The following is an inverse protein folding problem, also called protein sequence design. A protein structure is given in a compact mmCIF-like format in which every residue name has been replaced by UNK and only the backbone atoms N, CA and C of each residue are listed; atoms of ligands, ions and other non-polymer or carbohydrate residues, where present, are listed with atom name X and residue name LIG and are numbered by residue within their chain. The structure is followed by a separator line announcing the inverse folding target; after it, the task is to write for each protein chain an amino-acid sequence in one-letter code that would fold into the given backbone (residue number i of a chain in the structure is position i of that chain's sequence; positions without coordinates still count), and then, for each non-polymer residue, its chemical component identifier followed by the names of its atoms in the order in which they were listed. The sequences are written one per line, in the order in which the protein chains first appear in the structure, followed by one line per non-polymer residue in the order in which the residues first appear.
data_IF_781152098093
#
_entry.id   IF_781152098093
#
_cell.length_a   1.000
_cell.length_b   1.000
_cell.length_c   1.000
_cell.angle_alpha   90.00
_cell.angle_beta   90.00
_cell.angle_gamma   90.00
#
_symmetry.space_group_name_H-M   'P 1'
#
loop_
_entity.id
_entity.type
_entity.pdbx_description
1 polymer ?
#
# COMPACT_ATOMS: atom_id res chain seq x y z
N UNK A 1 50.37 -16.46 32.90
CA UNK A 1 50.64 -15.35 32.60
C UNK A 1 51.44 -14.78 31.61
N UNK A 2 51.00 -13.77 31.66
CA UNK A 2 51.54 -12.71 30.48
C UNK A 2 51.66 -12.93 28.63
N UNK A 3 50.35 -12.01 28.22
CA UNK A 3 50.83 -11.41 27.38
C UNK A 3 52.07 -10.81 26.52
N UNK A 4 51.27 -11.17 25.13
CA UNK A 4 52.28 -10.40 23.81
C UNK A 4 50.87 -10.36 22.70
N UNK A 5 49.92 -9.64 22.63
CA UNK A 5 49.90 -9.21 21.27
C UNK A 5 49.79 -7.48 20.33
N UNK A 6 50.89 -7.69 19.85
CA UNK A 6 51.69 -6.88 19.12
C UNK A 6 50.37 -6.24 18.41
N UNK A 7 50.83 -4.76 17.86
CA UNK A 7 49.93 -3.57 16.90
C UNK A 7 50.85 -4.58 15.75
N UNK A 8 49.58 -4.22 14.70
CA UNK A 8 49.50 -4.56 13.09
C UNK A 8 48.80 -2.99 12.54
N UNK A 9 49.81 -2.11 11.81
CA UNK A 9 49.57 -1.11 11.54
C UNK A 9 49.73 -1.34 9.75
N UNK A 10 49.01 -1.32 8.70
CA UNK A 10 49.31 -1.14 7.46
C UNK A 10 48.73 0.03 6.85
N UNK A 11 49.73 1.25 6.98
CA UNK A 11 49.56 2.34 5.99
C UNK A 11 50.58 1.82 4.73
N UNK A 12 50.00 2.75 3.63
CA UNK A 12 50.27 3.16 2.80
C UNK A 12 50.23 2.19 0.79
N UNK A 13 49.66 2.81 0.40
CA UNK A 13 49.44 2.84 -1.16
C UNK A 13 49.37 3.81 -1.55
N UNK A 14 50.33 4.78 -2.07
CA UNK A 14 50.21 6.01 -2.59
C UNK A 14 50.17 5.75 -4.38
N UNK A 15 49.65 6.30 -4.97
CA UNK A 15 49.79 6.45 -6.60
C UNK A 15 49.09 7.80 -7.03
N UNK A 16 50.03 9.28 -6.90
CA UNK A 16 49.91 10.02 -7.64
C UNK A 16 48.87 9.53 -9.22
N UNK A 17 48.53 10.16 -10.03
CA UNK A 17 47.90 11.52 -10.37
C UNK A 17 47.11 11.91 -11.04
N UNK A 18 46.22 13.06 -11.72
CA UNK A 18 45.90 13.84 -12.58
C UNK A 18 45.33 15.10 -12.54
N UNK A 19 45.38 16.04 -12.57
CA UNK A 19 44.66 17.62 -12.54
C UNK A 19 43.83 17.51 -13.75
N UNK A 20 42.76 17.93 -13.63
CA UNK A 20 41.72 18.71 -14.71
C UNK A 20 41.25 19.71 -13.61
N UNK A 21 41.16 20.79 -14.30
CA UNK A 21 40.18 21.81 -13.96
C UNK A 21 39.29 21.74 -13.79
N UNK A 22 38.74 22.59 -12.53
CA UNK A 22 37.43 22.89 -11.83
C UNK A 22 37.20 24.81 -12.13
N UNK A 23 36.39 25.01 -13.07
CA UNK A 23 36.32 26.36 -12.93
C UNK A 23 35.27 27.43 -11.77
N UNK A 24 35.44 28.15 -11.03
CA UNK A 24 34.77 28.98 -10.02
C UNK A 24 33.55 29.01 -10.43
N UNK A 25 32.37 28.59 -9.92
CA UNK A 25 31.34 28.88 -9.90
C UNK A 25 31.07 29.08 -8.47
N UNK A 26 30.57 30.96 -8.73
CA UNK A 26 29.81 31.58 -7.49
C UNK A 26 29.08 31.01 -6.40
N UNK A 27 29.46 31.11 -5.10
CA UNK A 27 28.00 31.04 -4.36
C UNK A 27 27.46 32.06 -4.60
N UNK A 28 25.96 31.72 -4.22
CA UNK A 28 24.93 32.20 -4.20
C UNK A 28 24.30 31.30 -2.98
N UNK A 29 24.62 32.06 -1.97
CA UNK A 29 24.00 31.71 -0.58
C UNK A 29 22.21 32.34 -0.09
N UNK A 30 21.50 31.02 -1.17
CA UNK A 30 20.07 31.38 -0.97
C UNK A 30 19.50 30.50 0.38
N UNK A 31 20.08 30.26 1.79
CA UNK A 31 19.97 29.56 2.57
C UNK A 31 18.32 29.27 2.51
N UNK A 32 17.79 28.43 2.03
CA UNK A 32 16.25 27.94 2.20
C UNK A 32 16.74 26.43 3.06
N UNK A 33 16.57 26.45 4.37
CA UNK A 33 16.54 25.23 4.76
C UNK A 33 15.43 24.63 4.34
N UNK A 34 14.73 24.15 3.32
CA UNK A 34 13.97 22.84 2.95
C UNK A 34 14.14 21.83 3.52
N UNK A 35 13.55 21.49 4.26
CA UNK A 35 13.90 20.03 4.67
C UNK A 35 13.96 18.70 3.24
N UNK A 36 15.25 18.40 3.22
CA UNK A 36 15.64 17.51 2.10
C UNK A 36 15.11 16.21 2.62
N UNK A 37 13.88 16.09 2.21
CA UNK A 37 12.88 14.65 2.30
C UNK A 37 14.30 13.71 1.68
N UNK A 38 14.88 12.95 2.47
CA UNK A 38 15.55 12.25 1.63
C UNK A 38 15.23 10.89 0.49
N UNK A 39 15.92 11.19 -0.70
CA UNK A 39 15.31 10.47 -1.73
C UNK A 39 14.14 9.31 -1.46
N UNK A 40 13.43 9.02 -1.34
CA UNK A 40 12.43 7.92 -1.17
C UNK A 40 12.34 6.86 -2.25
N UNK A 41 13.74 6.05 -2.40
CA UNK A 41 13.80 5.32 -3.47
C UNK A 41 12.59 4.84 -4.34
N UNK A 42 11.61 5.26 -4.53
CA UNK A 42 10.90 5.02 -5.58
C UNK A 42 11.19 5.00 -6.55
N UNK A 43 10.95 3.95 -7.56
CA UNK A 43 11.24 4.42 -9.15
C UNK A 43 10.43 3.89 -9.77
N UNK A 44 8.95 4.69 -10.21
CA UNK A 44 7.81 4.71 -10.67
C UNK A 44 8.16 5.02 -12.05
N UNK A 45 7.70 4.47 -13.22
CA UNK A 45 7.89 4.52 -14.54
C UNK A 45 6.52 4.55 -15.23
N UNK A 46 5.91 5.87 -15.20
CA UNK A 46 4.91 6.13 -16.01
C UNK A 46 5.35 5.68 -17.77
N UNK A 47 4.51 4.74 -18.33
CA UNK A 47 4.07 3.69 -19.58
C UNK A 47 3.27 4.79 -20.68
N UNK A 48 2.55 5.52 -19.77
CA UNK A 48 1.54 6.16 -20.43
C UNK A 48 1.43 7.75 -20.42
N UNK A 49 1.12 8.46 -21.13
CA UNK A 49 1.11 9.73 -21.10
C UNK A 49 0.11 10.40 -19.87
N UNK A 50 -0.09 10.82 -18.58
CA UNK A 50 -0.74 10.98 -17.71
C UNK A 50 -1.82 11.70 -17.93
N UNK A 51 -2.64 12.22 -19.13
CA UNK A 51 -3.37 12.92 -19.66
C UNK A 51 -4.55 12.09 -19.81
N UNK A 52 -4.11 10.15 -19.94
CA UNK A 52 -4.68 9.48 -20.26
C UNK A 52 -5.72 9.06 -18.69
N UNK A 53 -5.31 9.55 -17.87
CA UNK A 53 -5.55 9.29 -16.29
C UNK A 53 -6.49 10.26 -15.89
N UNK A 54 -6.61 11.61 -16.43
CA UNK A 54 -6.85 12.62 -15.92
C UNK A 54 -8.81 12.59 -15.26
N UNK A 55 -9.18 11.86 -16.19
CA UNK A 55 -10.86 11.63 -15.37
C UNK A 55 -11.21 10.28 -14.44
N UNK A 56 -9.54 9.66 -13.73
CA UNK A 56 -9.77 8.68 -13.12
C UNK A 56 -9.50 9.77 -11.61
N UNK A 57 -8.30 10.30 -11.94
CA UNK A 57 -7.70 11.59 -10.99
C UNK A 57 -8.84 12.64 -10.90
N UNK A 58 -9.70 12.76 -11.17
CA UNK A 58 -10.30 13.82 -10.84
C UNK A 58 -11.45 13.15 -10.17
N UNK A 59 -11.75 11.93 -10.52
CA UNK A 59 -12.74 10.75 -9.30
C UNK A 59 -12.27 10.90 -8.16
N UNK A 60 -10.96 10.48 -8.10
CA UNK A 60 -10.12 10.06 -6.74
C UNK A 60 -10.26 11.21 -6.12
N UNK A 61 -10.04 12.72 -6.82
CA UNK A 61 -10.19 13.85 -6.17
C UNK A 61 -11.50 13.65 -5.20
N UNK A 62 -12.79 13.96 -5.89
CA UNK A 62 -14.21 14.18 -5.59
C UNK A 62 -14.32 13.24 -4.71
N UNK A 63 -14.21 11.84 -4.68
CA UNK A 63 -14.23 11.09 -3.23
C UNK A 63 -13.06 11.95 -2.58
N UNK A 64 -12.12 11.75 -2.28
CA UNK A 64 -11.45 12.50 -1.23
C UNK A 64 -12.08 13.96 -0.52
N UNK A 65 -12.43 14.42 -1.03
CA UNK A 65 -13.00 15.61 -1.14
C UNK A 65 -14.55 15.21 -0.65
N UNK A 66 -15.59 14.50 -0.71
CA UNK A 66 -16.54 13.88 -0.23
C UNK A 66 -16.46 13.13 1.22
N UNK A 67 -15.01 12.57 1.09
CA UNK A 67 -15.19 11.71 2.33
C UNK A 67 -14.59 12.71 3.49
N UNK A 68 -13.50 13.34 2.79
CA UNK A 68 -13.01 14.88 4.29
C UNK A 68 -14.37 15.76 4.06
N UNK A 69 -15.55 15.67 3.87
CA UNK A 69 -16.63 16.43 4.49
C UNK A 69 -16.98 15.59 5.20
N UNK A 70 -17.74 14.35 5.36
CA UNK A 70 -18.11 13.39 5.89
C UNK A 70 -17.26 13.13 6.99
N UNK A 71 -15.86 13.42 7.17
CA UNK A 71 -15.02 13.50 8.43
C UNK A 71 -15.45 14.70 9.07
N UNK A 72 -15.58 15.93 8.70
CA UNK A 72 -15.54 17.62 9.13
C UNK A 72 -17.11 17.26 9.81
N UNK A 73 -18.16 16.88 8.93
CA UNK A 73 -19.34 16.78 9.68
C UNK A 73 -19.21 15.73 10.72
N UNK A 74 -18.76 14.78 11.08
CA UNK A 74 -18.22 14.04 11.89
C UNK A 74 -17.53 14.32 13.15
N UNK A 75 -17.02 15.33 13.23
CA UNK A 75 -15.65 15.85 14.02
C UNK A 75 -17.11 17.18 14.55
N UNK A 76 -17.55 17.71 13.79
CA UNK A 76 -18.40 19.00 14.06
C UNK A 76 -19.40 18.51 15.15
N UNK A 77 -20.13 17.03 15.08
CA UNK A 77 -21.55 16.46 15.19
C UNK A 77 -20.59 15.93 16.89
N UNK A 78 -19.66 15.67 17.07
CA UNK A 78 -19.20 15.17 18.65
C UNK A 78 -20.03 15.35 19.61
N UNK A 79 -20.89 16.52 19.77
CA UNK A 79 -21.68 16.56 20.97
C UNK A 79 -22.41 15.01 21.18
N UNK A 80 -23.23 14.98 22.30
CA UNK A 80 -23.00 13.49 22.94
C UNK A 80 -24.49 12.37 22.78
N UNK A 81 -24.73 12.33 21.30
CA UNK A 81 -25.76 11.98 21.00
C UNK A 81 -24.96 10.30 20.04
N UNK A 82 -24.95 9.28 20.47
CA UNK A 82 -24.97 7.89 20.07
C UNK A 82 -25.40 8.02 18.43
N UNK A 83 -26.21 8.71 18.01
CA UNK A 83 -26.97 8.54 16.87
C UNK A 83 -26.87 8.87 15.95
N UNK A 84 -25.58 9.79 16.12
CA UNK A 84 -24.64 10.33 14.60
C UNK A 84 -23.76 9.60 14.42
N UNK A 85 -23.22 8.93 14.76
CA UNK A 85 -21.78 7.60 14.36
C UNK A 85 -22.66 6.98 13.11
N UNK A 86 -23.33 6.87 13.31
CA UNK A 86 -24.34 4.90 12.41
C UNK A 86 -24.33 6.25 10.63
N UNK A 87 -24.74 7.48 10.73
CA UNK A 87 -25.07 8.22 9.89
C UNK A 87 -23.80 8.64 8.43
N UNK A 88 -22.75 9.12 9.17
CA UNK A 88 -21.53 9.56 8.59
C UNK A 88 -20.72 8.39 7.97
N UNK A 89 -21.21 7.08 8.79
CA UNK A 89 -20.63 5.70 8.47
C UNK A 89 -21.13 5.07 7.01
N UNK A 90 -22.67 5.55 6.92
CA UNK A 90 -23.69 5.25 5.89
C UNK A 90 -22.79 5.92 4.89
N UNK A 91 -22.94 7.46 4.84
CA UNK A 91 -22.59 8.53 4.03
C UNK A 91 -20.90 7.93 3.11
N UNK A 92 -20.10 7.86 3.59
CA UNK A 92 -18.73 7.47 3.80
C UNK A 92 -18.91 5.99 2.51
N UNK A 93 -19.75 4.86 3.33
CA UNK A 93 -19.95 4.04 2.02
C UNK A 93 -20.82 4.47 1.02
N UNK A 94 -21.64 4.77 0.91
CA UNK A 94 -22.38 4.99 -0.16
C UNK A 94 -21.11 6.28 -1.34
N UNK A 95 -20.12 7.02 -0.53
CA UNK A 95 -19.40 7.69 -1.34
C UNK A 95 -18.54 6.11 -2.35
N UNK A 96 -17.90 5.54 -1.18
CA UNK A 96 -17.30 4.56 -1.66
C UNK A 96 -17.68 3.97 -2.82
N UNK A 97 -19.07 3.43 -2.48
CA UNK A 97 -19.89 2.56 -3.46
C UNK A 97 -20.00 3.14 -5.01
N UNK A 98 -20.48 4.94 -4.65
CA UNK A 98 -20.41 5.32 -6.17
C UNK A 98 -19.06 5.53 -6.95
N UNK A 99 -17.89 5.45 -6.07
CA UNK A 99 -16.16 6.21 -6.49
C UNK A 99 -16.56 4.07 -7.26
N UNK A 100 -16.76 3.11 -6.49
CA UNK A 100 -16.70 2.05 -7.24
C UNK A 100 -17.29 1.52 -8.45
N UNK A 101 -18.94 1.99 -8.63
CA UNK A 101 -19.20 2.32 -9.83
C UNK A 101 -18.79 3.03 -10.81
N UNK A 102 -17.93 3.90 -10.76
CA UNK A 102 -17.95 5.20 -11.79
C UNK A 102 -16.51 4.37 -12.25
N UNK A 103 -15.78 4.32 -11.41
CA UNK A 103 -14.65 2.96 -11.56
C UNK A 103 -14.99 1.87 -12.46
N UNK A 104 -15.71 0.84 -12.32
CA UNK A 104 -16.15 -0.03 -13.19
C UNK A 104 -16.45 0.45 -14.45
N UNK A 105 -16.95 1.69 -14.58
CA UNK A 105 -17.58 2.32 -15.68
C UNK A 105 -16.37 2.57 -16.79
N UNK A 106 -15.26 3.34 -15.93
CA UNK A 106 -14.67 3.67 -16.83
C UNK A 106 -13.45 1.73 -17.14
N UNK A 107 -13.63 1.11 -16.19
CA UNK A 107 -13.18 -0.24 -16.94
C UNK A 107 -13.84 -0.92 -18.39
N UNK A 108 -15.05 -0.92 -18.02
CA UNK A 108 -15.67 -1.47 -19.44
C UNK A 108 -15.05 -0.53 -20.46
N UNK A 109 -14.98 0.51 -21.10
CA UNK A 109 -14.42 1.59 -21.92
C UNK A 109 -13.28 1.59 -22.43
N UNK A 110 -12.48 0.61 -21.21
CA UNK A 110 -10.89 0.57 -21.77
C UNK A 110 -10.68 -0.67 -21.60
N UNK A 111 -10.24 -1.05 -22.99
CA UNK A 111 -9.90 -3.04 -23.11
C UNK A 111 -8.45 -3.47 -22.90
N UNK A 112 -7.57 -2.61 -22.54
CA UNK A 112 -5.87 -2.37 -21.84
C UNK A 112 -5.95 -1.07 -21.23
N UNK A 113 -5.72 -0.86 -19.47
CA UNK A 113 -5.12 0.36 -19.20
C UNK A 113 -3.92 -0.52 -18.39
N UNK A 114 -2.75 -0.47 -18.97
CA UNK A 114 -1.23 -0.60 -18.43
C UNK A 114 -1.15 0.32 -17.85
N UNK A 115 -0.83 1.00 -16.81
CA UNK A 115 -0.85 2.08 -15.76
C UNK A 115 0.76 2.50 -15.93
N UNK A 116 1.86 1.50 -15.75
CA UNK A 116 3.27 1.57 -16.12
C UNK A 116 3.68 0.65 -15.07
N UNK A 117 4.64 0.85 -14.74
CA UNK A 117 5.61 -0.70 -13.52
C UNK A 117 5.93 0.04 -12.25
N UNK A 118 6.00 -0.30 -11.17
CA UNK A 118 6.44 0.26 -9.91
C UNK A 118 7.55 -1.04 -9.13
N UNK A 119 8.81 -0.14 -8.79
CA UNK A 119 9.69 -1.34 -8.63
C UNK A 119 9.97 -0.60 -7.10
N UNK A 120 10.01 -1.76 -6.26
CA UNK A 120 10.40 -1.47 -4.53
C UNK A 120 11.32 -2.33 -4.17
N UNK A 121 12.85 -1.81 -4.00
CA UNK A 121 13.74 -2.40 -3.34
C UNK A 121 12.98 -2.71 -1.52
N UNK A 122 12.68 -3.99 -1.32
CA UNK A 122 12.61 -4.13 0.43
C UNK A 122 13.53 -3.81 1.17
N UNK A 123 14.89 -4.02 0.97
CA UNK A 123 15.91 -3.94 1.75
C UNK A 123 16.35 -2.34 1.30
N UNK A 124 16.11 -1.25 1.12
CA UNK A 124 16.20 -0.13 1.30
C UNK A 124 15.14 0.64 1.60
N UNK A 125 13.94 0.06 1.37
CA UNK A 125 13.10 0.33 2.31
C UNK A 125 12.66 -0.22 4.29
N UNK A 126 13.87 -0.73 4.26
CA UNK A 126 14.39 -1.85 5.92
C UNK A 126 15.39 -0.66 6.47
N UNK A 127 16.09 0.04 5.30
CA UNK A 127 17.24 0.75 6.23
C UNK A 127 16.47 2.16 6.04
N UNK A 128 15.78 2.61 5.12
CA UNK A 128 15.37 3.78 5.33
C UNK A 128 14.17 3.64 7.17
N UNK A 129 13.86 2.84 6.93
CA UNK A 129 12.98 2.18 8.21
C UNK A 129 13.84 2.70 9.61
N UNK A 130 15.10 2.32 9.91
CA UNK A 130 16.09 1.87 10.40
C UNK A 130 16.74 3.60 10.94
N UNK A 131 16.93 4.22 9.80
CA UNK A 131 17.10 5.51 9.62
C UNK A 131 16.44 6.23 10.20
N UNK A 132 14.97 6.53 9.95
CA UNK A 132 13.94 7.06 10.42
C UNK A 132 13.71 6.74 12.54
N UNK A 133 13.71 5.22 12.65
CA UNK A 133 13.31 4.88 13.75
C UNK A 133 14.87 5.84 14.34
N UNK A 134 16.35 5.54 14.00
CA UNK A 134 17.22 6.45 15.07
C UNK A 134 16.88 7.62 14.88
N UNK A 135 16.14 8.65 13.69
CA UNK A 135 16.66 9.59 13.64
C UNK A 135 15.09 10.39 15.09
N UNK A 136 13.96 9.48 14.98
CA UNK A 136 13.29 9.65 15.65
C UNK A 136 13.53 9.56 17.45
N UNK A 137 14.55 8.53 17.64
CA UNK A 137 15.26 8.08 18.80
C UNK A 137 16.17 9.38 19.60
N UNK A 138 16.58 9.56 18.39
CA UNK A 138 17.97 10.80 18.82
C UNK A 138 16.64 12.35 18.88
N UNK A 139 16.08 12.61 18.41
CA UNK A 139 15.11 13.61 18.81
C UNK A 139 14.63 13.58 20.36
N UNK A 140 13.99 11.96 20.72
CA UNK A 140 13.79 12.21 21.91
C UNK A 140 14.64 12.14 23.12
N UNK A 141 16.23 12.13 22.43
CA UNK A 141 17.38 12.08 23.53
C UNK A 141 17.27 13.60 23.77
N UNK A 142 16.65 14.30 22.62
CA UNK A 142 17.17 15.98 22.90
C UNK A 142 16.32 17.00 23.60
N UNK A 143 15.38 16.39 24.54
CA UNK A 143 14.16 17.09 24.42
C UNK A 143 13.63 18.23 23.78
N UNK A 144 14.04 18.11 22.03
CA UNK A 144 13.72 18.82 21.02
C UNK A 144 12.21 18.76 21.11
N UNK A 145 11.84 19.64 20.46
CA UNK A 145 10.60 19.84 20.12
C UNK A 145 10.53 18.90 19.45
N UNK A 146 9.32 18.16 18.28
CA UNK A 146 9.32 17.01 17.52
C UNK A 146 8.66 18.24 16.28
N UNK A 147 10.62 18.37 14.92
CA UNK A 147 9.65 18.54 14.14
C UNK A 147 8.40 18.84 13.45
N UNK A 148 7.39 19.69 12.70
CA UNK A 148 5.91 19.44 12.96
C UNK A 148 5.91 18.39 11.37
N UNK A 149 5.60 17.07 12.48
CA UNK A 149 5.41 15.95 11.43
C UNK A 149 4.03 16.41 10.51
N UNK A 150 4.27 16.35 8.96
CA UNK A 150 3.07 16.05 8.04
C UNK A 150 1.98 15.23 8.73
N UNK A 151 0.88 16.73 9.01
CA UNK A 151 -0.66 16.01 9.37
C UNK A 151 -1.10 15.09 8.63
N UNK A 152 -1.25 15.14 7.24
CA UNK A 152 -2.13 13.82 6.56
C UNK A 152 -0.63 13.31 5.59
N UNK A 153 -1.78 12.06 4.41
CA UNK A 153 -0.83 11.43 3.50
C UNK A 153 -0.06 10.12 4.39
N UNK A 154 0.37 9.65 3.08
CA UNK A 154 1.48 8.33 3.09
C UNK A 154 2.44 8.77 4.48
N UNK A 155 2.82 10.12 4.01
CA UNK A 155 4.03 10.37 4.53
C UNK A 155 4.18 10.38 6.06
N UNK A 156 3.13 10.63 6.44
CA UNK A 156 2.59 10.77 8.06
C UNK A 156 2.52 9.15 8.37
N UNK A 157 2.04 8.25 7.93
CA UNK A 157 1.80 7.04 7.94
C UNK A 157 2.77 6.16 8.16
N UNK A 158 4.19 6.68 6.77
CA UNK A 158 5.10 5.72 6.92
C UNK A 158 6.33 6.24 8.22
N UNK A 159 6.23 7.44 8.69
CA UNK A 159 7.10 7.81 10.35
C UNK A 159 6.43 6.85 11.15
N UNK A 160 4.96 6.59 10.76
CA UNK A 160 4.25 5.87 12.08
C UNK A 160 4.58 4.26 12.00
N UNK A 161 4.67 3.80 11.45
CA UNK A 161 4.62 2.45 10.55
C UNK A 161 5.94 1.80 11.01
N UNK A 162 5.85 1.02 11.99
CA UNK A 162 7.29 0.39 12.45
C UNK A 162 7.17 -1.50 11.64
N UNK A 163 6.60 -1.77 10.31
CA UNK A 163 6.76 -2.58 10.09
C UNK A 163 7.00 -2.57 8.32
N UNK A 164 8.10 -3.20 7.64
CA UNK A 164 8.33 -3.25 6.24
C UNK A 164 7.70 -3.56 5.53
N UNK A 165 6.39 -4.10 5.34
CA UNK A 165 5.35 -4.69 5.28
C UNK A 165 4.18 -3.17 5.23
N UNK A 166 3.93 -2.89 6.16
CA UNK A 166 3.00 -1.46 6.01
C UNK A 166 3.53 -0.26 5.07
N UNK A 167 5.07 -0.38 5.41
CA UNK A 167 5.94 0.40 4.71
C UNK A 167 5.88 0.23 3.05
N UNK A 168 6.59 -0.82 2.61
CA UNK A 168 6.01 -1.27 1.25
C UNK A 168 4.49 -0.94 0.50
N UNK A 169 3.65 -1.28 1.09
CA UNK A 169 1.67 -1.28 0.68
C UNK A 169 1.98 0.33 0.69
N UNK A 170 2.22 1.52 1.77
CA UNK A 170 1.91 2.34 1.50
C UNK A 170 2.76 3.22 0.37
N UNK A 171 4.18 2.82 0.24
CA UNK A 171 4.78 3.60 -1.09
C UNK A 171 4.21 2.79 -2.18
N UNK A 172 3.45 1.76 -2.66
CA UNK A 172 2.96 1.39 -3.58
C UNK A 172 1.63 2.39 -3.73
N UNK A 173 1.02 2.94 -2.51
CA UNK A 173 -0.33 3.71 -2.64
C UNK A 173 0.15 4.85 -3.57
N UNK A 174 1.51 5.13 -2.77
CA UNK A 174 2.21 6.56 -3.29
C UNK A 174 2.24 6.58 -4.91
N UNK A 175 3.04 4.87 -5.04
CA UNK A 175 3.29 4.94 -6.28
C UNK A 175 2.21 4.62 -7.56
N UNK A 176 1.38 4.57 -7.31
CA UNK A 176 0.22 3.91 -8.03
C UNK A 176 -0.34 5.53 -8.43
N UNK A 177 -0.43 6.63 -7.59
CA UNK A 177 -0.56 7.92 -7.61
C UNK A 177 -0.10 8.93 -8.34
N UNK A 178 1.36 8.57 -8.44
CA UNK A 178 2.09 8.87 -9.49
C UNK A 178 1.94 8.33 -11.04
N UNK A 179 1.78 7.02 -10.87
CA UNK A 179 1.15 6.65 -12.08
C UNK A 179 -0.43 7.23 -12.80
N UNK A 180 -0.84 7.67 -11.89
CA UNK A 180 -2.50 7.79 -12.45
C UNK A 180 -1.90 9.69 -13.02
N UNK A 181 -0.92 10.25 -12.27
CA UNK A 181 -0.04 11.60 -12.69
C UNK A 181 -0.82 12.58 -11.62
N UNK A 182 -0.72 12.06 -10.25
CA UNK A 182 -0.86 13.09 -9.48
C UNK A 182 0.93 13.41 -9.25
N UNK A 183 1.50 14.83 -8.77
CA UNK A 183 2.98 15.04 -8.70
C UNK A 183 2.87 16.23 -7.41
N UNK A 184 4.11 16.38 -6.88
CA UNK A 184 4.80 17.16 -5.76
C UNK A 184 5.33 18.09 -6.18
N UNK A 185 5.06 18.70 -7.52
CA UNK A 185 5.72 19.89 -7.93
C UNK A 185 5.53 21.33 -7.24
N UNK A 186 4.32 21.35 -6.78
CA UNK A 186 3.51 22.63 -6.20
C UNK A 186 3.31 21.80 -5.01
N UNK A 187 2.65 23.11 -3.88
CA UNK A 187 2.32 22.55 -2.81
C UNK A 187 0.75 22.20 -2.87
N UNK A 188 0.18 22.91 -3.58
CA UNK A 188 -1.74 22.63 -3.80
C UNK A 188 -1.28 21.15 -4.40
N UNK A 189 -0.60 20.95 -5.42
CA UNK A 189 -0.79 19.00 -6.04
C UNK A 189 -0.14 18.35 -4.91
N UNK A 190 0.66 18.77 -3.80
CA UNK A 190 1.03 18.09 -2.66
C UNK A 190 0.32 17.65 -1.91
N UNK A 191 -0.44 18.44 -1.12
CA UNK A 191 -1.69 18.56 -0.45
C UNK A 191 -3.29 17.91 -1.44
N UNK A 192 -3.11 18.06 -2.07
CA UNK A 192 -4.29 17.27 -3.41
C UNK A 192 -3.93 15.64 -3.42
N UNK A 193 -2.45 15.46 -3.49
CA UNK A 193 -2.15 13.82 -3.48
C UNK A 193 -2.37 12.96 -2.19
N UNK A 194 -1.76 13.96 -1.15
CA UNK A 194 -1.91 13.68 0.41
C UNK A 194 -3.49 13.59 0.58
N UNK A 195 -4.62 14.33 0.13
CA UNK A 195 -5.50 13.84 0.47
C UNK A 195 -6.08 12.42 -0.44
N UNK A 196 -5.76 12.46 -1.29
CA UNK A 196 -6.13 11.06 -1.70
C UNK A 196 -5.79 9.93 -1.52
N UNK A 197 -4.27 10.31 -1.21
CA UNK A 197 -3.65 9.52 -0.20
C UNK A 197 -3.93 8.70 1.08
N UNK A 198 -4.65 9.90 1.62
CA UNK A 198 -5.31 9.47 2.78
C UNK A 198 -7.07 8.72 2.80
N UNK A 199 -7.34 9.29 2.31
CA UNK A 199 -8.70 8.24 1.76
C UNK A 199 -8.51 6.82 1.17
N UNK A 200 -7.17 6.88 0.25
CA UNK A 200 -7.29 5.53 0.21
C UNK A 200 -6.33 4.33 0.76
N UNK A 201 -5.52 5.23 1.86
CA UNK A 201 -4.94 4.15 2.88
C UNK A 201 -6.52 4.19 4.13
N UNK A 202 -7.26 4.76 4.01
CA UNK A 202 -8.78 4.63 4.74
C UNK A 202 -9.38 3.60 4.73
N UNK A 203 -9.58 3.50 2.90
CA UNK A 203 -10.20 2.53 2.41
C UNK A 203 -9.83 1.25 2.41
N UNK A 204 -8.18 1.42 3.10
CA UNK A 204 -7.54 -0.14 2.73
C UNK A 204 -7.06 0.14 3.88
N UNK A 205 -7.42 -0.45 4.73
CA UNK A 205 -5.88 -0.37 6.20
C UNK A 205 -5.08 -1.49 5.81
N UNK A 206 -3.31 -1.26 6.42
CA UNK A 206 -2.68 -1.35 5.56
C UNK A 206 -2.39 -3.34 6.33
N UNK A 207 -2.77 -3.65 6.99
CA UNK A 207 -3.53 -5.34 7.67
C UNK A 207 -3.90 -5.92 6.52
N UNK A 208 -4.84 -5.46 6.46
CA UNK A 208 -5.57 -6.29 4.91
C UNK A 208 -4.85 -7.26 3.66
N UNK A 209 -3.91 -6.32 3.44
CA UNK A 209 -2.90 -6.64 2.06
C UNK A 209 -1.92 -7.93 2.30
N UNK A 210 -2.64 -9.24 1.83
CA UNK A 210 -1.15 -10.22 2.05
C UNK A 210 -0.18 -9.49 0.48
N UNK A 211 0.39 -9.16 0.93
CA UNK A 211 1.55 -8.28 0.04
C UNK A 211 2.19 -9.95 -0.06
N UNK A 212 2.28 -10.78 -1.43
CA UNK A 212 2.66 -11.84 -1.67
C UNK A 212 4.07 -11.75 -2.39
N UNK A 213 5.22 -10.99 -1.93
CA UNK A 213 6.59 -10.73 -2.32
C UNK A 213 7.46 -12.73 -2.86
N UNK A 214 7.56 -12.18 -4.15
CA UNK A 214 7.32 -13.67 -4.83
C UNK A 214 9.17 -13.21 -5.36
N UNK A 215 10.14 -13.43 -5.00
CA UNK A 215 10.93 -13.47 -6.11
C UNK A 215 12.20 -13.39 -5.06
N UNK A 216 13.35 -13.59 -5.36
CA UNK A 216 14.94 -13.14 -4.89
C UNK A 216 15.52 -12.49 -6.04
N UNK A 217 16.07 -11.37 -5.76
CA UNK A 217 16.39 -9.58 -6.62
C UNK A 217 15.39 -9.35 -6.92
N UNK A 218 15.12 -7.82 -6.99
CA UNK A 218 14.73 -6.35 -7.07
C UNK A 218 13.26 -7.23 -7.89
N UNK A 219 12.28 -6.99 -6.71
CA UNK A 219 11.16 -7.82 -6.46
C UNK A 219 10.29 -6.69 -7.21
N UNK A 220 9.70 -7.34 -8.67
CA UNK A 220 8.63 -6.44 -9.44
C UNK A 220 7.27 -7.09 -8.71
N UNK A 221 6.77 -5.86 -8.14
CA UNK A 221 5.39 -6.21 -7.96
C UNK A 221 4.78 -5.81 -8.96
N UNK A 222 4.27 -7.00 -9.64
CA UNK A 222 3.49 -6.76 -11.03
C UNK A 222 2.30 -6.59 -10.55
N UNK A 223 1.38 -4.94 -11.03
CA UNK A 223 0.13 -4.59 -10.99
C UNK A 223 -1.20 -5.66 -10.90
N UNK A 224 -0.59 -6.35 -11.95
CA UNK A 224 -1.88 -7.61 -12.24
C UNK A 224 -2.00 -8.53 -11.08
N UNK A 225 -0.84 -8.75 -10.36
CA UNK A 225 -1.37 -9.17 -9.11
C UNK A 225 -1.66 -8.77 -8.15
N UNK A 226 -1.61 -7.44 -7.96
CA UNK A 226 -1.83 -6.12 -7.40
C UNK A 226 -3.38 -6.46 -7.21
N UNK A 227 -3.81 -5.88 -9.09
CA UNK A 227 -4.97 -6.30 -9.58
C UNK A 227 -5.91 -7.55 -8.92
N UNK A 228 -5.47 -8.24 -8.84
CA UNK A 228 -6.21 -9.86 -8.71
C UNK A 228 -6.90 -10.11 -7.35
N UNK A 229 -5.52 -9.28 -6.30
CA UNK A 229 -6.03 -9.24 -4.92
C UNK A 229 -7.01 -7.93 -4.26
N UNK A 230 -7.18 -6.97 -4.83
CA UNK A 230 -7.71 -5.64 -4.83
C UNK A 230 -9.41 -6.73 -5.18
N UNK A 231 -9.09 -6.76 -6.40
CA UNK A 231 -10.69 -7.70 -7.09
C UNK A 231 -11.21 -8.72 -6.01
N UNK A 232 -10.01 -9.44 -5.27
CA UNK A 232 -10.59 -10.87 -4.59
C UNK A 232 -10.65 -10.34 -3.35
N UNK A 233 -10.01 -9.53 -2.63
CA UNK A 233 -10.61 -8.42 -1.26
C UNK A 233 -11.70 -8.17 -1.61
N UNK A 234 -12.20 -7.32 -2.49
CA UNK A 234 -13.47 -6.72 -2.38
C UNK A 234 -14.98 -7.54 -2.93
N UNK A 235 -14.35 -8.77 -3.73
CA UNK A 235 -15.62 -10.14 -3.63
C UNK A 235 -15.62 -11.02 -2.19
N UNK A 236 -14.77 -10.65 -1.45
CA UNK A 236 -14.77 -10.87 0.25
C UNK A 236 -15.69 -10.18 1.09
N UNK A 237 -15.37 -9.00 0.89
CA UNK A 237 -15.98 -7.95 1.53
C UNK A 237 -17.55 -7.75 1.42
N UNK A 238 -18.11 -7.95 0.06
CA UNK A 238 -19.24 -8.48 -0.39
C UNK A 238 -19.88 -9.01 0.00
N UNK A 239 -19.56 -10.28 0.06
CA UNK A 239 -20.03 -11.92 0.37
C UNK A 239 -20.03 -11.48 2.12
N UNK A 240 -19.25 -10.75 2.80
CA UNK A 240 -19.17 -10.09 4.43
C UNK A 240 -20.40 -9.29 4.64
N UNK A 241 -20.54 -8.25 3.68
CA UNK A 241 -21.98 -7.65 3.94
C UNK A 241 -23.06 -8.40 3.75
N UNK A 242 -23.73 -9.31 2.41
CA UNK A 242 -24.55 -10.10 2.45
C UNK A 242 -25.05 -11.06 3.15
N UNK A 243 -23.79 -11.77 4.09
CA UNK A 243 -24.02 -12.06 5.14
C UNK A 243 -24.48 -11.44 6.05
N UNK A 244 -24.68 -10.18 6.62
CA UNK A 244 -24.82 -9.33 7.56
C UNK A 244 -26.05 -9.20 7.48
N UNK A 245 -26.24 -8.50 6.21
CA UNK A 245 -27.39 -8.26 5.62
C UNK A 245 -28.94 -9.63 5.96
N UNK A 246 -28.07 -10.81 6.26
CA UNK A 246 -29.06 -11.98 6.28
C UNK A 246 -29.67 -12.13 7.38
N UNK A 247 -28.73 -11.77 8.50
CA UNK A 247 -28.81 -12.20 9.98
C UNK A 247 -29.93 -11.01 10.42
N UNK A 248 -30.24 -10.16 10.10
CA UNK A 248 -31.32 -8.97 10.48
C UNK A 248 -32.59 -9.66 9.49
N UNK A 249 -33.01 -10.21 9.19
CA UNK A 249 -34.11 -10.46 8.11
C UNK A 249 -34.89 -11.55 8.68
N UNK A 250 -33.59 -12.39 9.36
CA UNK A 250 -34.05 -13.49 10.34
C UNK A 250 -35.23 -13.42 11.36
N UNK A 251 -35.01 -12.32 12.06
CA UNK A 251 -36.08 -12.23 13.14
C UNK A 251 -37.56 -11.90 12.71
N UNK A 252 -37.63 -11.21 11.68
CA UNK A 252 -38.85 -11.04 11.49
C UNK A 252 -39.77 -11.69 10.91
N UNK A 253 -39.54 -13.03 10.11
CA UNK A 253 -40.26 -14.12 9.40
C UNK A 253 -40.49 -15.45 9.97
N UNK A 254 -40.59 -14.90 11.62
CA UNK A 254 -41.31 -16.64 12.15
C UNK A 254 -42.73 -16.79 12.16
N UNK A 255 -43.38 -15.97 11.33
CA UNK A 255 -45.11 -15.78 11.06
C UNK A 255 -45.40 -15.92 9.99
N UNK A 256 -45.69 -16.72 9.32
CA UNK A 256 -46.41 -17.21 7.91
C UNK A 256 -46.15 -18.31 6.90
N UNK A 257 -46.70 -19.20 7.05
CA UNK A 257 -47.05 -20.89 6.80
C UNK A 257 -46.80 -20.65 5.28
N UNK A 258 -46.00 -21.77 4.85
CA UNK A 258 -46.58 -22.79 3.67
C UNK A 258 -46.72 -22.60 2.04
N UNK A 259 -45.46 -23.26 1.32
CA UNK A 259 -45.30 -23.97 0.20
C UNK A 259 -44.57 -23.40 -1.19
N UNK A 260 -43.85 -24.10 -1.33
CA UNK A 260 -43.51 -24.59 -2.58
C UNK A 260 -42.23 -23.69 -3.86
N UNK A 261 -41.39 -24.36 -4.41
CA UNK A 261 -40.72 -24.23 -5.31
C UNK A 261 -39.69 -22.99 -6.13
N UNK A 262 -38.85 -23.34 -6.59
CA UNK A 262 -37.84 -23.97 -7.23
C UNK A 262 -36.38 -23.52 -7.67
N UNK A 263 -35.65 -24.05 -7.97
CA UNK A 263 -34.15 -24.49 -8.55
C UNK A 263 -33.77 -22.92 -8.53
N UNK A 264 -32.19 -22.98 -8.46
CA UNK A 264 -31.15 -22.34 -9.03
C UNK A 264 -29.89 -22.23 -8.48
N UNK A 265 -28.87 -23.59 -7.98
CA UNK A 265 -28.26 -22.98 -7.16
C UNK A 265 -26.83 -24.23 -7.58
N UNK A 266 -26.28 -24.00 -8.61
CA UNK A 266 -25.69 -25.20 -8.94
C UNK A 266 -24.24 -25.05 -9.69
N UNK A 267 -24.06 -23.73 -9.83
CA UNK A 267 -22.98 -23.40 -11.13
C UNK A 267 -21.71 -22.61 -9.87
N UNK A 268 -22.00 -22.75 -8.52
CA UNK A 268 -20.76 -21.85 -7.94
C UNK A 268 -20.28 -22.68 -7.05
N UNK A 269 -20.87 -24.06 -6.57
CA UNK A 269 -20.03 -24.86 -5.51
C UNK A 269 -19.20 -26.06 -6.58
N UNK A 270 -19.48 -26.01 -8.08
CA UNK A 270 -18.02 -26.49 -9.28
C UNK A 270 -16.89 -26.04 -9.00
N UNK A 271 -16.26 -24.34 -8.84
CA UNK A 271 -15.37 -23.67 -8.79
C UNK A 271 -15.04 -24.07 -7.99
N UNK A 272 -15.32 -23.86 -6.57
CA UNK A 272 -14.65 -24.01 -5.43
C UNK A 272 -14.26 -25.62 -5.30
N UNK A 273 -15.03 -26.69 -5.51
CA UNK A 273 -14.18 -27.51 -5.51
C UNK A 273 -12.66 -28.22 -6.26
N UNK A 274 -12.69 -27.44 -7.73
CA UNK A 274 -11.38 -27.50 -8.59
C UNK A 274 -10.25 -27.06 -7.83
N UNK A 275 -10.58 -25.81 -7.29
CA UNK A 275 -9.49 -24.42 -6.63
C UNK A 275 -8.86 -25.24 -5.25
N UNK A 276 -9.92 -26.36 -4.50
CA UNK A 276 -9.43 -27.52 -3.71
C UNK A 276 -8.54 -28.45 -3.85
N UNK A 277 -8.85 -29.16 -5.33
CA UNK A 277 -7.98 -30.40 -5.96
C UNK A 277 -6.82 -29.95 -6.18
N UNK A 278 -6.39 -28.58 -6.72
CA UNK A 278 -5.21 -28.36 -7.05
C UNK A 278 -3.98 -28.04 -6.25
N UNK A 279 -5.12 -27.43 -4.51
CA UNK A 279 -3.58 -27.51 -3.74
C UNK A 279 -3.89 -28.38 -3.12
N UNK A 280 -4.30 -29.47 -3.40
CA UNK A 280 -3.68 -31.03 -2.50
C UNK A 280 -2.97 -31.99 -3.72
N UNK A 281 -2.93 -31.52 -5.08
CA UNK A 281 -1.86 -32.00 -5.82
C UNK A 281 -0.51 -31.08 -5.61
N UNK A 282 -0.86 -29.85 -5.52
CA UNK A 282 0.67 -29.50 -4.96
C UNK A 282 1.13 -29.95 -3.57
N UNK A 283 0.43 -29.86 -2.36
CA UNK A 283 1.28 -30.62 -1.21
C UNK A 283 1.44 -31.87 -1.84
N UNK A 284 1.26 -32.41 -2.21
CA UNK A 284 1.58 -34.24 -2.50
C UNK A 284 2.93 -34.18 -3.27
N UNK A 285 3.11 -33.50 -4.25
CA UNK A 285 4.27 -33.26 -5.03
C UNK A 285 5.87 -32.52 -3.84
N UNK A 286 5.08 -31.81 -2.90
CA UNK A 286 6.40 -31.29 -1.87
C UNK A 286 6.90 -32.57 -1.45
N UNK A 287 5.95 -33.69 -0.85
CA UNK A 287 5.89 -34.49 0.14
C UNK A 287 6.97 -35.48 -0.98
N UNK A 288 6.65 -35.40 -2.08
CA UNK A 288 7.47 -36.63 -3.09
C UNK A 288 9.19 -36.02 -2.98
N UNK A 289 9.15 -34.58 -3.26
CA UNK A 289 10.13 -33.92 -3.39
C UNK A 289 11.40 -34.11 -1.91
N UNK A 290 10.77 -34.40 -0.75
CA UNK A 290 11.45 -33.93 0.50
C UNK A 290 11.74 -35.55 0.43
N UNK A 291 11.01 -37.03 0.70
CA UNK A 291 11.21 -38.47 0.78
C UNK A 291 12.59 -38.66 -0.47
N UNK A 292 12.00 -38.26 -2.50
CA UNK A 292 13.61 -38.10 -2.46
C UNK A 292 15.01 -37.66 -2.42
N UNK A 293 14.96 -36.03 -1.24
CA UNK A 293 15.73 -35.54 -0.76
C UNK A 293 16.63 -36.66 0.30
N UNK A 294 15.42 -37.19 0.83
CA UNK A 294 15.47 -37.57 2.20
C UNK A 294 16.31 -38.83 1.58
N UNK A 295 15.86 -40.01 0.67
CA UNK A 295 16.81 -41.46 0.50
C UNK A 295 18.11 -40.89 -0.57
N UNK A 296 18.03 -39.81 -0.92
CA UNK A 296 19.08 -38.59 -1.61
C UNK A 296 20.26 -38.66 -0.55
N UNK A 297 20.26 -38.49 0.74
CA UNK A 297 21.20 -38.21 2.06
C UNK A 297 21.39 -39.46 2.50
N UNK A 298 20.59 -40.75 2.40
CA UNK A 298 20.64 -41.71 2.79
C UNK A 298 21.93 -42.67 2.07
N UNK A 299 21.89 -42.45 0.97
CA UNK A 299 22.78 -43.25 -0.55
C UNK A 299 24.13 -42.03 -0.32
N UNK A 300 24.65 -41.79 0.47
CA UNK A 300 25.49 -40.60 0.53
C UNK A 300 26.48 -40.68 2.09
#
# INVERSE_FOLDING_TARGET
MQEIRSDYDPSSSSSSSSSSSSSNSSNSSCSSSKPALGPTDILSFAAVEPQRFVQRRELLLKAAAAAAAAAATKAAAAAPAKNINTAAAAAAAESQQQLLLDLKDIRRRRRRTFLGDVFLCPSVVYRQQQDDRKKLEAAAMQDADPEPLPQKGVLRRLLQSWSTEERLQLLLVHSVLHLIGFTHDTPQQTEQMREVEEFLCCLNPPRQFKLHVAGVGLDIVSIERLRTTLGRLHAADTAAAAAAASASGAAAAARGKDSSSSSSSSRAAAAAGAAQQQQQQQQQQQQQQQQLLLNKKQQH
#
